data_IF_173969833834
#
_entry.id   IF_173969833834
#
_cell.length_a   1.000
_cell.length_b   1.000
_cell.length_c   1.000
_cell.angle_alpha   90.00
_cell.angle_beta   90.00
_cell.angle_gamma   90.00
#
_symmetry.space_group_name_H-M   'P 1'
#
loop_
_entity.id
_entity.type
_entity.pdbx_description
1 polymer ?
#
# COMPACT_ATOMS: atom_id res chain seq x y z
N UNK A 1 -1.64 25.83 -43.04
CA UNK A 1 -0.49 24.28 -42.80
C UNK A 1 0.01 24.38 -41.32
N UNK A 2 -0.93 24.18 -40.45
CA UNK A 2 -0.80 23.77 -38.69
C UNK A 2 0.42 22.71 -38.58
N UNK A 3 1.70 23.23 -38.29
CA UNK A 3 2.57 22.34 -37.81
C UNK A 3 2.43 21.65 -37.37
N UNK A 4 1.91 20.31 -37.53
CA UNK A 4 1.87 18.94 -36.14
C UNK A 4 3.18 19.52 -35.32
N UNK A 5 3.11 19.37 -34.48
CA UNK A 5 4.06 20.03 -33.32
C UNK A 5 3.84 18.48 -32.55
N UNK A 6 4.52 17.54 -33.03
CA UNK A 6 4.76 16.15 -32.34
C UNK A 6 5.00 16.10 -30.94
N UNK A 7 3.83 16.00 -30.13
CA UNK A 7 4.15 16.03 -28.51
C UNK A 7 5.22 14.88 -28.53
N UNK A 8 6.39 15.37 -28.49
CA UNK A 8 7.12 14.10 -27.43
C UNK A 8 6.33 13.05 -27.16
N UNK A 9 6.40 11.91 -26.86
CA UNK A 9 6.12 10.85 -25.52
C UNK A 9 6.65 11.26 -24.48
N UNK A 10 6.00 11.79 -23.54
CA UNK A 10 6.20 12.06 -21.88
C UNK A 10 6.92 10.73 -21.56
N UNK A 11 7.78 10.75 -21.43
CA UNK A 11 8.98 9.93 -20.64
C UNK A 11 8.24 9.50 -19.04
N UNK A 12 7.61 8.25 -19.26
CA UNK A 12 6.78 8.16 -18.45
C UNK A 12 7.95 8.07 -17.01
N UNK A 13 7.26 8.70 -16.04
CA UNK A 13 8.19 8.78 -15.14
C UNK A 13 7.48 7.91 -14.15
N UNK A 14 8.00 7.09 -13.97
CA UNK A 14 7.78 6.29 -12.73
C UNK A 14 7.04 6.66 -11.14
N UNK A 15 5.65 7.14 -11.49
CA UNK A 15 5.03 7.74 -10.01
C UNK A 15 5.49 6.89 -8.51
N UNK A 16 5.86 7.37 -7.54
CA UNK A 16 6.18 7.04 -6.38
C UNK A 16 4.76 6.24 -5.81
N UNK A 17 3.82 6.62 -6.10
CA UNK A 17 2.24 6.17 -5.69
C UNK A 17 2.26 4.64 -6.63
N UNK A 18 2.60 4.76 -7.61
CA UNK A 18 2.65 3.24 -8.35
C UNK A 18 3.58 2.22 -7.78
N UNK A 19 4.70 2.66 -7.93
CA UNK A 19 5.85 1.41 -6.96
C UNK A 19 5.18 1.33 -5.71
N UNK A 20 4.72 2.15 -4.77
CA UNK A 20 4.55 2.01 -3.32
C UNK A 20 3.24 0.71 -3.28
N UNK A 21 2.19 1.34 -4.29
CA UNK A 21 1.02 0.50 -4.01
C UNK A 21 1.48 -0.94 -4.34
N UNK A 22 2.34 -1.03 -5.16
CA UNK A 22 2.01 -2.21 -5.74
C UNK A 22 3.26 -3.52 -4.56
N UNK A 23 4.16 -2.80 -4.03
CA UNK A 23 5.28 -2.89 -3.30
C UNK A 23 4.44 -3.56 -2.00
N UNK A 24 3.72 -2.44 -1.47
CA UNK A 24 2.47 -2.79 -0.73
C UNK A 24 1.40 -3.61 -0.63
N UNK A 25 0.63 -3.96 -2.12
CA UNK A 25 -0.19 -5.04 -2.08
C UNK A 25 0.69 -6.73 -2.09
N UNK A 26 1.88 -6.35 -2.61
CA UNK A 26 2.70 -8.05 -2.19
C UNK A 26 2.75 -8.38 -0.81
N UNK A 27 3.48 -7.22 -0.01
CA UNK A 27 3.70 -7.59 1.34
C UNK A 27 2.32 -7.83 1.81
N UNK A 28 0.92 -7.28 1.59
CA UNK A 28 0.05 -7.58 2.00
C UNK A 28 -0.52 -9.15 1.72
N UNK A 29 -0.40 -9.25 0.59
CA UNK A 29 -0.64 -10.62 0.11
C UNK A 29 0.46 -11.66 0.98
N UNK A 30 1.11 -11.39 1.14
CA UNK A 30 2.01 -12.34 2.06
C UNK A 30 1.71 -12.54 3.54
N UNK A 31 1.52 -11.39 3.76
CA UNK A 31 0.30 -11.36 5.32
C UNK A 31 -1.16 -12.58 5.43
N UNK A 32 -1.45 -12.30 4.51
CA UNK A 32 -2.27 -13.41 4.17
C UNK A 32 -2.39 -15.04 3.90
N UNK A 33 -1.23 -14.81 3.49
CA UNK A 33 -1.13 -16.29 3.44
C UNK A 33 -0.17 -16.65 4.88
N UNK A 34 0.73 -15.85 5.19
CA UNK A 34 1.59 -16.37 6.47
C UNK A 34 0.27 -16.45 7.30
N UNK A 35 -0.71 -15.97 7.11
CA UNK A 35 -1.99 -16.38 8.33
C UNK A 35 -2.96 -17.19 7.85
N UNK A 36 -2.90 -17.63 6.39
CA UNK A 36 -3.50 -18.83 5.97
C UNK A 36 -2.46 -20.06 6.52
N UNK A 37 -1.24 -20.34 6.92
CA UNK A 37 -0.40 -21.12 6.90
C UNK A 37 -0.10 -21.01 8.95
N UNK A 38 -0.52 -19.96 9.28
CA UNK A 38 -0.46 -20.01 11.20
C UNK A 38 1.73 -19.59 10.87
N UNK A 39 1.73 -18.64 10.06
CA UNK A 39 3.18 -18.15 10.75
C UNK A 39 3.04 -17.42 11.58
N UNK A 40 2.96 -17.39 12.72
CA UNK A 40 2.80 -15.83 14.08
C UNK A 40 4.71 -16.02 14.08
N UNK A 41 5.06 -14.68 14.97
CA UNK A 41 4.27 -13.61 14.49
C UNK A 41 4.22 -12.93 12.85
N UNK A 42 4.79 -13.39 11.85
CA UNK A 42 5.06 -12.96 10.65
C UNK A 42 4.37 -12.45 9.82
N UNK A 43 3.31 -12.85 10.32
CA UNK A 43 1.79 -12.48 9.71
C UNK A 43 1.19 -10.89 9.99
N UNK A 44 1.60 -11.12 11.12
CA UNK A 44 1.16 -9.01 11.76
C UNK A 44 1.99 -8.53 11.13
N UNK A 45 3.46 -8.56 11.40
CA UNK A 45 4.57 -8.06 10.54
C UNK A 45 4.21 -7.28 9.46
N UNK A 46 4.14 -8.46 8.75
CA UNK A 46 3.75 -8.42 7.02
C UNK A 46 2.38 -7.47 7.10
N UNK A 47 1.13 -7.78 7.78
CA UNK A 47 0.46 -7.14 7.57
C UNK A 47 0.61 -5.45 8.37
N UNK A 48 1.15 -5.19 9.38
CA UNK A 48 1.53 -3.75 9.50
C UNK A 48 2.17 -3.16 8.64
N UNK A 49 3.01 -3.25 7.66
CA UNK A 49 4.09 -3.29 6.51
C UNK A 49 3.34 -2.95 5.52
N UNK A 50 2.58 -3.74 4.79
CA UNK A 50 1.51 -3.07 4.00
C UNK A 50 0.44 -2.64 4.13
N UNK A 51 -0.14 -2.54 5.13
CA UNK A 51 -0.86 -1.29 5.63
C UNK A 51 -0.59 -0.10 6.07
N UNK A 52 0.57 -0.07 6.14
CA UNK A 52 1.30 1.06 6.49
C UNK A 52 2.00 1.90 4.95
N UNK A 53 2.03 0.91 4.13
CA UNK A 53 2.44 1.26 3.12
C UNK A 53 1.10 1.62 1.75
N UNK A 54 0.24 1.12 2.11
CA UNK A 54 -1.83 1.58 1.33
C UNK A 54 -1.82 2.69 2.07
N UNK A 55 -1.34 3.28 3.72
CA UNK A 55 -1.76 4.30 3.97
C UNK A 55 -0.87 5.59 3.14
N UNK A 56 0.39 5.09 3.23
CA UNK A 56 0.98 6.29 2.62
C UNK A 56 0.50 6.66 0.98
N UNK A 57 -0.11 5.58 0.51
CA UNK A 57 -0.43 5.87 -0.97
C UNK A 57 -1.90 6.69 -1.37
N UNK A 58 -2.21 6.19 0.04
CA UNK A 58 -3.68 7.47 0.46
C UNK A 58 -3.23 8.62 0.41
N UNK A 59 -2.05 8.82 1.19
CA UNK A 59 -1.53 10.57 1.44
C UNK A 59 -1.25 10.44 0.14
N UNK A 60 -0.52 10.34 -0.75
CA UNK A 60 0.34 10.40 -2.18
C UNK A 60 -0.87 10.72 -3.07
N UNK A 61 -2.00 10.51 -2.91
CA UNK A 61 -3.03 9.91 -3.84
C UNK A 61 -4.16 11.32 -3.11
N UNK A 62 -4.29 11.68 -2.13
CA UNK A 62 -4.92 12.58 -1.19
C UNK A 62 -5.87 11.97 -1.28
N UNK A 63 -6.55 10.32 -0.90
CA UNK A 63 -7.81 9.99 -0.96
C UNK A 63 -7.92 9.67 0.85
N UNK A 64 -9.23 10.22 1.06
CA UNK A 64 -9.67 10.05 2.37
C UNK A 64 -10.24 9.33 2.94
N UNK A 65 -10.81 7.92 1.92
CA UNK A 65 -11.35 6.97 2.44
C UNK A 65 -9.98 6.12 2.61
N UNK A 66 -9.11 5.91 1.35
CA UNK A 66 -8.09 4.44 1.45
C UNK A 66 -7.27 5.17 2.63
N UNK A 67 -6.65 6.68 3.32
CA UNK A 67 -6.05 6.95 4.18
C UNK A 67 -6.89 6.30 5.41
N UNK A 68 -8.66 6.47 5.92
CA UNK A 68 -9.14 6.33 6.70
C UNK A 68 -8.97 4.81 7.06
N UNK A 69 -9.21 4.11 5.97
CA UNK A 69 -9.47 2.28 6.50
C UNK A 69 -8.27 1.90 7.05
N UNK A 70 -7.18 2.44 6.32
CA UNK A 70 -6.00 1.14 6.30
C UNK A 70 -4.96 2.30 8.12
N UNK A 71 -5.50 3.49 8.46
CA UNK A 71 -5.19 4.01 9.58
C UNK A 71 -5.80 3.06 10.83
N UNK A 72 -7.04 2.95 10.83
CA UNK A 72 -8.23 2.00 11.65
C UNK A 72 -7.66 0.66 11.83
N UNK A 73 -7.53 -0.03 10.37
CA UNK A 73 -6.82 -1.34 10.26
C UNK A 73 -5.24 -1.85 11.34
N UNK A 74 -4.82 -0.63 10.84
CA UNK A 74 -3.28 -0.19 11.87
C UNK A 74 -3.41 -0.21 13.20
N UNK A 75 -4.15 0.54 13.66
CA UNK A 75 -4.76 0.51 15.44
C UNK A 75 -5.55 -0.43 15.68
N UNK A 76 -6.49 -1.59 14.88
CA UNK A 76 -7.00 -2.63 15.18
C UNK A 76 -5.82 -3.77 15.26
N UNK A 77 -4.98 -3.92 14.89
CA UNK A 77 -3.50 -4.93 14.52
C UNK A 77 -2.90 -4.29 15.63
N UNK A 78 -2.63 -3.55 15.94
CA UNK A 78 -1.76 -2.88 17.02
C UNK A 78 -2.08 -3.29 18.71
N UNK A 79 -3.22 -2.79 18.49
CA UNK A 79 -4.06 -3.41 19.70
C UNK A 79 -4.24 -4.93 19.76
N UNK A 80 -4.69 -5.81 18.65
CA UNK A 80 -4.91 -7.08 19.21
C UNK A 80 -3.04 -7.85 19.59
N UNK A 81 -2.12 -7.30 18.67
CA UNK A 81 -0.87 -7.78 19.04
C UNK A 81 -0.78 -7.37 20.42
N UNK A 82 -0.90 -6.11 20.87
CA UNK A 82 -0.40 -5.63 22.92
C UNK A 82 -1.13 -6.62 23.35
N UNK A 83 -2.61 -7.24 23.20
CA UNK A 83 -3.40 -8.16 23.64
C UNK A 83 -3.62 -9.99 23.70
N UNK A 84 -2.37 -10.14 22.80
CA UNK A 84 -2.04 -11.25 22.78
C UNK A 84 -1.03 -11.71 23.74
#
# INVERSE_FOLDING_TARGET
MQSDVQSLPRLATVSPAFVLKWAASIVQILGYSATAWGLHPWNIYLFLAGLTGWFLVGVLWNDRAIMLIHVVALGAMIAGFWSS
#
